data_IF_642404874925
#
_entry.id   IF_642404874925
#
_cell.length_a   1.000
_cell.length_b   1.000
_cell.length_c   1.000
_cell.angle_alpha   90.00
_cell.angle_beta   90.00
_cell.angle_gamma   90.00
#
_symmetry.space_group_name_H-M   'P 1'
#
loop_
_entity.id
_entity.type
_entity.pdbx_description
1 polymer ?
#
# COMPACT_ATOMS: atom_id res chain seq x y z
N UNK A 1 8.07 -7.48 -16.89
CA UNK A 1 7.80 -8.46 -16.34
C UNK A 1 9.19 -8.52 -15.06
N UNK A 2 8.89 -7.48 -14.21
CA UNK A 2 9.67 -7.76 -13.20
C UNK A 2 9.66 -8.86 -12.02
N UNK A 3 10.97 -9.96 -11.72
CA UNK A 3 11.07 -11.03 -11.14
C UNK A 3 10.44 -10.63 -9.76
N UNK A 4 9.82 -11.29 -9.42
CA UNK A 4 9.39 -11.54 -7.88
C UNK A 4 10.75 -12.06 -7.21
N UNK A 5 10.95 -11.79 -5.97
CA UNK A 5 12.42 -12.03 -5.22
C UNK A 5 11.88 -13.55 -4.63
N UNK A 6 12.95 -14.32 -4.96
CA UNK A 6 12.43 -15.99 -4.72
C UNK A 6 12.02 -16.11 -3.09
N UNK A 7 12.14 -15.23 -2.20
CA UNK A 7 11.47 -15.20 -0.58
C UNK A 7 10.20 -15.00 -0.93
N UNK A 8 9.34 -13.67 -1.57
CA UNK A 8 8.52 -13.46 -1.69
C UNK A 8 7.58 -14.47 -2.50
N UNK A 9 8.13 -14.80 -3.19
CA UNK A 9 7.55 -15.98 -4.53
C UNK A 9 7.10 -17.52 -3.81
N UNK A 10 8.19 -17.89 -3.02
CA UNK A 10 8.21 -19.35 -2.39
C UNK A 10 6.90 -19.37 -1.27
N UNK A 11 6.59 -17.43 -0.89
CA UNK A 11 5.55 -17.49 0.22
C UNK A 11 3.86 -16.67 -0.39
N UNK A 12 4.08 -16.28 -1.42
CA UNK A 12 2.67 -15.71 -1.61
C UNK A 12 2.95 -15.93 -3.48
N UNK A 13 3.64 -16.49 -3.96
CA UNK A 13 3.40 -16.81 -5.73
C UNK A 13 3.35 -15.51 -6.57
N UNK A 14 2.02 -15.72 -7.20
CA UNK A 14 1.83 -14.57 -7.59
C UNK A 14 0.92 -13.20 -7.07
N UNK A 15 0.79 -13.57 -6.04
CA UNK A 15 -0.54 -12.46 -5.15
C UNK A 15 1.24 -11.25 -4.73
N UNK A 16 2.41 -11.33 -4.26
CA UNK A 16 3.46 -10.81 -4.56
C UNK A 16 3.87 -9.81 -5.79
N UNK A 17 3.42 -8.44 -5.56
CA UNK A 17 3.19 -7.57 -6.54
C UNK A 17 4.38 -6.52 -6.34
N UNK A 18 5.20 -5.86 -7.45
CA UNK A 18 5.22 -4.53 -7.22
C UNK A 18 4.09 -3.91 -7.06
N UNK A 19 4.81 -2.75 -6.00
CA UNK A 19 3.43 -1.71 -5.32
C UNK A 19 2.42 -1.05 -6.75
N UNK A 20 3.27 -0.58 -8.32
CA UNK A 20 2.35 0.15 -9.19
C UNK A 20 1.63 -0.79 -9.61
N UNK A 21 1.94 -1.78 -9.46
CA UNK A 21 1.62 -2.90 -10.54
C UNK A 21 -0.19 -3.69 -9.19
N UNK A 22 0.47 -3.84 -8.59
CA UNK A 22 -0.61 -4.17 -7.06
C UNK A 22 -1.67 -3.09 -7.21
N UNK A 23 -1.40 -1.84 -6.84
CA UNK A 23 -2.31 -0.93 -7.46
C UNK A 23 -3.39 -0.92 -8.35
N UNK A 24 -2.68 -0.98 -9.64
CA UNK A 24 -3.60 -0.84 -10.85
C UNK A 24 -3.98 -2.66 -10.67
N UNK A 25 -4.12 -3.74 -10.23
CA UNK A 25 -4.63 -4.96 -10.55
C UNK A 25 -5.89 -4.25 -8.92
N UNK A 26 -5.96 -3.50 -8.13
CA UNK A 26 -6.65 -3.41 -7.31
C UNK A 26 -8.10 -2.41 -7.79
N UNK A 27 -7.72 -1.49 -8.29
CA UNK A 27 -8.66 0.21 -9.47
C UNK A 27 -9.19 -0.97 -10.26
N UNK A 28 -8.66 -1.80 -11.16
CA UNK A 28 -9.47 -2.88 -11.92
C UNK A 28 -9.80 -4.04 -12.06
N UNK A 29 -9.87 -4.15 -10.87
CA UNK A 29 -10.74 -5.50 -10.14
C UNK A 29 -12.30 -5.16 -10.42
N UNK A 30 -13.06 -6.67 -10.81
CA UNK A 30 -14.78 -6.73 -11.35
C UNK A 30 -15.29 -5.78 -10.27
N UNK A 31 -14.90 -6.19 -8.80
CA UNK A 31 -16.19 -5.59 -7.70
C UNK A 31 -15.65 -4.64 -7.39
N UNK A 32 -15.02 -3.40 -8.29
CA UNK A 32 -14.64 -2.27 -8.36
C UNK A 32 -15.91 -1.29 -8.37
N UNK A 33 -17.30 -1.15 -7.31
CA UNK A 33 -18.11 -0.44 -7.28
C UNK A 33 -18.47 0.18 -8.82
N UNK A 34 -19.40 0.01 -9.27
CA UNK A 34 -19.49 0.92 -10.40
C UNK A 34 -20.20 2.23 -10.38
N UNK A 35 -19.71 3.08 -9.72
CA UNK A 35 -20.26 4.44 -9.12
C UNK A 35 -19.79 5.56 -9.85
N UNK A 36 -20.42 6.74 -10.00
CA UNK A 36 -19.73 7.18 -10.99
C UNK A 36 -18.68 7.96 -10.84
N UNK A 37 -18.01 8.53 -11.43
CA UNK A 37 -16.52 8.96 -11.12
C UNK A 37 -17.04 10.30 -10.60
N UNK A 38 -16.05 11.00 -9.29
CA UNK A 38 -16.41 12.08 -9.05
C UNK A 38 -15.36 13.12 -9.68
N UNK A 39 -14.40 12.74 -10.48
CA UNK A 39 -13.43 13.86 -10.95
C UNK A 39 -13.27 14.82 -11.63
N UNK A 40 -15.04 15.29 -12.07
CA UNK A 40 -14.89 16.16 -12.92
C UNK A 40 -14.52 16.32 -14.27
N UNK A 41 -13.86 15.27 -14.77
CA UNK A 41 -13.05 15.21 -16.10
C UNK A 41 -11.57 15.52 -15.61
N UNK A 42 -11.33 15.97 -14.65
CA UNK A 42 -10.11 16.54 -14.41
C UNK A 42 -8.74 15.56 -14.63
N UNK A 43 -9.12 14.05 -14.85
CA UNK A 43 -8.42 12.74 -14.86
C UNK A 43 -8.31 12.36 -13.62
N UNK A 44 -8.20 11.14 -13.45
CA UNK A 44 -7.98 10.15 -11.71
C UNK A 44 -7.19 9.17 -12.25
N UNK A 45 -6.72 8.62 -11.04
CA UNK A 45 -6.30 6.91 -11.64
C UNK A 45 -7.34 6.16 -11.64
N UNK A 46 -8.49 6.01 -11.51
CA UNK A 46 -9.67 4.96 -11.85
C UNK A 46 -10.06 5.08 -13.16
N UNK A 47 -10.22 6.80 -13.35
CA UNK A 47 -10.50 6.89 -14.76
C UNK A 47 -9.47 6.82 -15.87
N UNK A 48 -8.24 6.75 -15.45
CA UNK A 48 -7.16 6.03 -16.31
C UNK A 48 -7.11 5.18 -17.12
N UNK A 49 -7.65 4.19 -16.49
CA UNK A 49 -7.54 2.79 -17.26
C UNK A 49 -6.48 2.13 -17.95
N UNK A 50 -6.56 1.90 -19.05
CA UNK A 50 -4.82 1.83 -19.07
C UNK A 50 -3.77 2.58 -19.37
N UNK A 51 -4.06 4.02 -19.13
CA UNK A 51 -3.25 4.80 -18.99
C UNK A 51 -2.77 4.65 -16.80
N UNK A 52 -3.41 3.91 -16.26
CA UNK A 52 -3.31 4.60 -14.99
C UNK A 52 -1.76 4.52 -14.71
N UNK A 53 -0.89 3.60 -15.26
CA UNK A 53 0.17 3.77 -15.18
C UNK A 53 1.02 5.45 -15.05
N UNK A 54 0.87 5.69 -16.05
CA UNK A 54 1.28 7.13 -16.04
C UNK A 54 0.77 8.06 -15.29
N UNK A 55 -0.64 7.98 -14.82
CA UNK A 55 -1.30 8.64 -13.90
C UNK A 55 -0.15 8.74 -12.04
N UNK A 56 0.08 7.38 -12.41
CA UNK A 56 0.88 6.58 -10.76
C UNK A 56 2.38 7.59 -11.00
N UNK A 57 2.77 7.24 -12.11
CA UNK A 57 4.83 7.80 -12.29
C UNK A 57 4.71 8.94 -13.42
N UNK A 58 4.60 10.20 -12.81
CA UNK A 58 5.07 11.10 -13.64
C UNK A 58 6.63 11.45 -14.32
N UNK A 59 7.05 12.00 -15.52
CA UNK A 59 8.16 12.34 -16.09
C UNK A 59 9.56 13.23 -15.14
N UNK A 60 8.46 13.99 -14.11
CA UNK A 60 9.31 14.71 -13.24
C UNK A 60 9.59 14.26 -11.98
N UNK A 61 8.62 12.44 -11.17
CA UNK A 61 9.01 11.86 -10.16
C UNK A 61 10.40 12.15 -9.89
N UNK A 62 10.97 11.58 -8.26
CA UNK A 62 11.91 11.52 -8.39
C UNK A 62 12.35 9.90 -8.43
N UNK A 63 13.79 9.47 -8.30
CA UNK A 63 14.34 7.98 -8.24
C UNK A 63 14.07 7.61 -7.46
N UNK A 64 13.58 7.89 -6.37
CA UNK A 64 13.31 7.42 -4.94
C UNK A 64 11.69 7.16 -4.99
N UNK A 65 11.20 7.42 -5.65
CA UNK A 65 9.65 7.16 -6.03
C UNK A 65 9.09 6.23 -6.68
N UNK A 66 10.48 6.43 -7.57
CA UNK A 66 9.68 5.27 -9.20
C UNK A 66 10.56 4.02 -8.53
N UNK A 67 11.24 4.07 -7.51
CA UNK A 67 12.24 2.84 -7.06
C UNK A 67 11.27 2.24 -5.98
N UNK A 68 10.28 3.17 -4.93
CA UNK A 68 9.16 2.64 -4.17
C UNK A 68 8.00 2.10 -5.07
N UNK A 69 7.95 2.47 -6.06
CA UNK A 69 6.71 1.80 -6.98
C UNK A 69 6.81 0.58 -7.49
N UNK A 70 8.21 0.33 -7.66
CA UNK A 70 8.78 -0.59 -8.60
C UNK A 70 9.51 -1.71 -8.05
N UNK A 71 10.18 -1.06 -6.68
CA UNK A 71 10.83 -2.36 -6.11
C UNK A 71 10.24 -2.65 -4.80
N UNK A 72 9.31 -1.89 -3.95
CA UNK A 72 8.45 -2.22 -2.86
C UNK A 72 7.51 -3.16 -3.51
N UNK A 73 7.46 -4.20 -2.43
CA UNK A 73 6.52 -5.38 -3.44
C UNK A 73 5.49 -4.77 -2.20
N UNK A 74 4.39 -5.74 -2.95
CA UNK A 74 2.79 -5.73 -1.78
C UNK A 74 2.28 -6.65 -1.76
N UNK A 75 1.84 -7.36 -0.58
CA UNK A 75 1.01 -8.61 -0.82
C UNK A 75 -0.56 -8.18 -0.05
N UNK A 76 -1.53 -8.09 -0.63
CA UNK A 76 -2.86 -7.86 -0.14
C UNK A 76 -3.46 -9.19 0.03
N UNK A 77 -3.74 -9.24 1.62
CA UNK A 77 -4.75 -10.07 2.30
C UNK A 77 -5.66 -10.91 1.51
N UNK A 78 -6.03 -12.20 1.18
CA UNK A 78 -7.21 -12.91 0.69
C UNK A 78 -8.67 -12.22 1.40
N UNK A 79 -8.02 -12.37 2.53
CA UNK A 79 -9.20 -11.91 3.38
C UNK A 79 -9.83 -10.31 3.23
N UNK A 80 -9.24 -9.63 2.36
CA UNK A 80 -8.97 -8.02 2.14
C UNK A 80 -10.64 -7.76 1.78
N UNK A 81 -11.16 -6.89 2.14
CA UNK A 81 -12.35 -6.45 1.43
C UNK A 81 -12.42 -5.61 0.39
N UNK A 82 -13.14 -5.68 -0.25
CA UNK A 82 -13.08 -4.94 -1.83
C UNK A 82 -13.09 -3.07 -1.44
N UNK A 83 -12.13 -2.65 -2.03
CA UNK A 83 -11.42 -1.16 -1.99
C UNK A 83 -13.22 -0.35 -1.69
N UNK A 84 -13.31 0.27 -0.55
CA UNK A 84 -14.55 1.12 -0.54
C UNK A 84 -14.56 2.16 -1.44
N UNK A 85 -15.66 2.50 -2.19
CA UNK A 85 -15.68 4.18 -2.32
C UNK A 85 -14.71 4.89 -3.74
N UNK A 86 -14.27 3.83 -4.52
CA UNK A 86 -12.90 4.11 -5.55
C UNK A 86 -13.01 5.26 -6.15
N UNK A 87 -14.58 6.32 -5.89
CA UNK A 87 -14.68 7.54 -6.74
C UNK A 87 -14.01 8.84 -5.97
N UNK A 88 -13.24 8.52 -4.70
CA UNK A 88 -13.05 10.05 -3.83
C UNK A 88 -11.44 9.56 -3.94
N UNK A 89 -11.39 10.44 -5.14
CA UNK A 89 -9.66 10.85 -5.12
C UNK A 89 -9.16 11.73 -4.31
N UNK A 90 -9.69 12.17 -3.25
CA UNK A 90 -8.99 13.38 -2.68
C UNK A 90 -8.49 12.88 -1.34
N UNK A 91 -7.70 13.60 -1.88
CA UNK A 91 -6.54 13.75 -0.37
C UNK A 91 -7.13 14.59 0.46
N UNK A 92 -7.38 14.62 1.79
CA UNK A 92 -7.83 15.45 2.70
C UNK A 92 -7.06 14.88 4.28
N UNK A 93 -6.04 14.10 3.87
CA UNK A 93 -5.32 13.77 5.13
C UNK A 93 -3.55 13.97 4.63
N UNK A 94 -2.93 14.33 5.37
CA UNK A 94 -1.19 13.77 5.54
C UNK A 94 -0.88 12.16 5.27
N UNK A 95 -0.07 11.62 4.72
CA UNK A 95 0.62 10.66 4.75
C UNK A 95 0.82 10.72 6.43
N UNK A 96 1.28 10.90 7.08
CA UNK A 96 1.26 10.86 8.62
C UNK A 96 -0.27 10.35 9.53
N UNK A 97 -1.22 11.43 8.88
CA UNK A 97 -2.55 11.06 9.27
C UNK A 97 -3.22 9.97 8.81
N UNK A 98 -2.77 9.38 7.48
CA UNK A 98 -3.27 8.21 7.22
C UNK A 98 -3.11 7.07 7.58
N UNK A 99 -1.92 7.22 8.11
CA UNK A 99 -0.62 5.90 8.66
C UNK A 99 -1.78 6.04 10.29
N UNK A 100 -1.49 7.19 11.20
CA UNK A 100 -2.00 6.99 12.35
C UNK A 100 -3.56 6.59 12.19
N UNK A 101 -4.57 7.00 11.48
CA UNK A 101 -5.38 6.57 11.45
C UNK A 101 -6.11 5.34 11.21
N UNK A 102 -5.37 4.69 10.43
CA UNK A 102 -5.06 3.45 9.92
C UNK A 102 -5.06 2.65 11.39
N UNK A 103 -3.83 2.59 11.76
CA UNK A 103 -3.27 2.21 13.30
C UNK A 103 -4.24 2.10 14.02
N UNK A 104 -4.69 3.70 14.48
CA UNK A 104 -5.70 3.77 15.44
C UNK A 104 -7.13 2.41 15.04
N UNK A 105 -6.99 2.48 14.02
CA UNK A 105 -8.49 1.51 13.43
C UNK A 105 -8.37 0.38 13.71
N UNK A 106 -7.05 -0.26 12.64
CA UNK A 106 -6.59 -1.35 13.27
C UNK A 106 -6.86 -1.57 14.82
N UNK A 107 -6.70 -1.18 15.44
CA UNK A 107 -6.30 -1.61 17.03
C UNK A 107 -7.45 -1.66 17.92
N UNK A 108 -8.22 -0.69 17.30
CA UNK A 108 -9.94 -0.57 17.84
C UNK A 108 -10.56 -1.21 17.73
N UNK A 109 -10.36 -2.21 16.21
CA UNK A 109 -10.94 -3.31 15.77
C UNK A 109 -10.53 -4.88 16.54
N UNK A 110 -8.94 -4.64 16.29
CA UNK A 110 -8.24 -6.12 16.87
C UNK A 110 -7.03 -5.32 17.89
N UNK A 111 -7.30 -5.25 18.83
CA UNK A 111 -6.52 -4.99 19.77
C UNK A 111 -5.20 -5.43 20.11
N UNK A 112 -5.05 -7.00 20.07
CA UNK A 112 -4.15 -7.66 19.53
C UNK A 112 -3.68 -7.53 18.78
N UNK A 113 -3.91 -6.88 17.72
CA UNK A 113 -3.55 -7.24 15.93
C UNK A 113 -1.72 -6.97 16.38
N UNK A 114 -1.27 -8.39 15.22
CA UNK A 114 0.21 -8.38 14.87
C UNK A 114 0.81 -7.68 13.92
N UNK A 115 -0.11 -6.78 13.39
CA UNK A 115 0.15 -5.80 12.42
C UNK A 115 1.62 -5.17 12.94
N UNK A 116 2.37 -5.75 11.94
CA UNK A 116 3.82 -4.68 11.80
C UNK A 116 3.78 -2.93 12.85
N UNK A 117 3.01 -2.33 11.95
CA UNK A 117 2.90 -0.71 11.99
C UNK A 117 2.17 -0.87 13.45
N UNK A 118 1.03 -1.89 13.81
CA UNK A 118 0.72 -1.60 15.06
C UNK A 118 1.78 -1.81 16.44
N UNK A 119 2.74 -2.61 15.91
CA UNK A 119 3.75 -2.53 17.00
C UNK A 119 4.41 -1.75 18.07
N UNK A 120 4.32 -1.65 18.89
CA UNK A 120 4.81 -0.79 20.04
C UNK A 120 4.38 0.67 19.43
N UNK A 121 3.35 0.52 18.62
CA UNK A 121 2.30 1.96 18.10
C UNK A 121 2.68 2.62 19.63
N UNK A 122 2.65 4.57 19.30
CA UNK A 122 2.38 5.31 20.30
C UNK A 122 2.01 6.32 20.02
N UNK A 123 0.81 6.45 20.37
CA UNK A 123 -0.34 7.90 19.81
C UNK A 123 0.79 9.37 19.69
N UNK A 124 1.86 9.48 21.29
CA UNK A 124 2.02 10.69 21.90
C UNK A 124 3.47 10.89 20.31
N UNK A 125 4.07 9.99 20.57
CA UNK A 125 5.78 9.74 19.94
C UNK A 125 5.56 9.72 18.11
N UNK A 126 4.52 8.83 17.90
CA UNK A 126 3.94 8.37 16.52
C UNK A 126 5.46 7.53 16.37
N UNK A 127 6.09 6.75 17.18
CA UNK A 127 7.76 6.43 16.78
C UNK A 127 7.97 4.97 16.91
N UNK A 128 7.91 4.22 15.55
CA UNK A 128 8.16 3.31 15.48
C UNK A 128 8.97 3.71 13.93
N UNK A 129 10.07 2.41 13.37
CA UNK A 129 10.91 2.74 12.26
C UNK A 129 9.91 2.60 10.95
N UNK A 130 8.91 1.48 11.54
CA UNK A 130 8.17 1.17 10.25
C UNK A 130 7.33 3.05 10.11
N UNK A 131 6.56 3.47 10.82
CA UNK A 131 5.51 4.95 10.70
C UNK A 131 6.64 5.78 10.25
N UNK A 132 7.57 5.89 10.68
CA UNK A 132 8.87 6.77 9.55
C UNK A 132 8.90 6.42 8.29
N UNK A 133 9.27 5.17 8.17
CA UNK A 133 9.35 4.75 6.59
C UNK A 133 7.96 4.59 5.64
N UNK A 134 6.62 4.81 6.25
CA UNK A 134 5.38 4.92 5.76
C UNK A 134 5.38 6.44 5.26
N UNK A 135 5.95 7.39 6.18
CA UNK A 135 5.67 8.54 6.02
C UNK A 135 6.69 9.46 5.56
N UNK A 136 7.21 8.90 4.68
CA UNK A 136 8.16 9.56 4.39
C UNK A 136 7.94 9.88 2.81
N UNK A 137 8.67 11.12 2.19
CA UNK A 137 8.11 11.96 1.31
C UNK A 137 7.91 10.94 -0.19
N UNK A 138 8.75 9.92 -0.40
CA UNK A 138 8.19 9.08 -1.55
C UNK A 138 6.22 8.55 -1.36
N UNK A 139 5.81 8.35 -0.11
CA UNK A 139 4.60 7.94 0.51
C UNK A 139 3.50 9.02 0.68
N UNK A 140 4.94 10.13 0.66
CA UNK A 140 3.48 11.31 0.66
C UNK A 140 2.65 11.87 -0.93
N UNK A 141 4.03 11.74 -1.99
CA UNK A 141 3.67 11.61 -3.32
C UNK A 141 2.59 10.50 -3.56
N UNK A 142 2.95 9.32 -3.20
CA UNK A 142 2.06 8.21 -3.77
C UNK A 142 0.38 8.27 -3.19
N UNK A 143 0.27 9.01 -1.52
CA UNK A 143 -0.79 9.41 -1.38
C UNK A 143 -1.97 10.09 -2.32
N UNK A 144 -0.78 11.73 -2.95
CA UNK A 144 -1.69 12.17 -3.60
C UNK A 144 -2.13 11.51 -5.28
N UNK A 145 -1.84 10.69 -5.15
CA UNK A 145 -1.57 9.74 -6.76
C UNK A 145 -3.01 8.66 -6.28
N UNK A 146 -2.98 7.93 -5.22
CA UNK A 146 -3.81 7.33 -4.98
C UNK A 146 -5.65 7.69 -3.94
N UNK A 147 -5.07 8.71 -3.04
CA UNK A 147 -6.18 9.26 -2.34
C UNK A 147 -6.23 8.29 -1.16
N UNK A 148 -6.73 9.09 0.22
CA UNK A 148 -5.97 8.71 1.22
C UNK A 148 -7.69 6.81 1.45
N UNK A 149 -8.26 7.01 0.26
CA UNK A 149 -9.22 5.91 0.58
C UNK A 149 -8.34 4.55 0.11
N UNK A 150 -7.46 4.03 -0.69
CA UNK A 150 -7.01 3.39 -1.42
C UNK A 150 -5.82 3.13 -0.52
N UNK A 151 -5.00 4.46 0.17
CA UNK A 151 -3.85 4.37 1.21
C UNK A 151 -4.15 3.61 2.42
N UNK A 152 -5.27 3.90 2.80
CA UNK A 152 -5.98 3.57 4.23
C UNK A 152 -6.50 1.95 3.60
N UNK A 153 -7.02 1.49 2.35
CA UNK A 153 -7.05 0.31 2.22
C UNK A 153 -5.76 -0.56 2.36
N UNK A 154 -5.14 0.11 1.67
CA UNK A 154 -3.59 -0.57 1.34
C UNK A 154 -3.05 -1.34 2.88
N UNK A 155 -2.89 0.00 3.83
CA UNK A 155 -2.25 0.34 5.19
C UNK A 155 -3.18 -1.21 5.93
N UNK A 156 -4.25 -1.43 5.87
CA UNK A 156 -4.93 -2.17 6.64
C UNK A 156 -5.27 -3.96 6.60
N UNK A 157 -5.08 -4.07 4.86
CA UNK A 157 -5.29 -5.18 4.02
C UNK A 157 -3.88 -5.11 3.70
N UNK A 158 -3.10 -5.03 3.51
CA UNK A 158 -1.72 -5.46 2.83
C UNK A 158 -0.66 -5.38 3.44
N UNK A 159 0.37 -6.27 3.16
CA UNK A 159 1.93 -6.36 3.74
C UNK A 159 2.50 -5.82 2.64
N UNK A 160 3.41 -4.55 3.04
CA UNK A 160 4.49 -4.18 2.18
C UNK A 160 6.24 -4.09 2.75
N UNK A 161 6.79 -4.70 1.62
CA UNK A 161 8.17 -4.99 1.78
C UNK A 161 9.15 -4.25 0.50
N UNK A 162 10.14 -3.61 1.59
CA UNK A 162 10.53 -2.54 1.10
C UNK A 162 12.23 -3.58 0.56
N UNK A 163 12.92 -3.27 -0.29
CA UNK A 163 14.02 -3.62 -0.94
C UNK A 163 14.91 -2.91 -0.11
N UNK A 164 16.05 -4.01 0.79
CA UNK A 164 17.15 -3.80 1.23
C UNK A 164 18.32 -4.04 0.23
N UNK A 165 19.46 -3.71 0.49
CA UNK A 165 20.79 -4.06 0.03
C UNK A 165 20.64 -5.51 0.11
N UNK A 166 21.37 -6.06 -1.22
CA UNK A 166 21.77 -7.33 -1.10
C UNK A 166 20.52 -8.25 -1.44
N UNK A 167 19.66 -7.94 -2.37
CA UNK A 167 17.79 -8.51 -2.32
C UNK A 167 17.68 -9.32 -1.36
N UNK A 168 17.46 -8.57 -0.38
CA UNK A 168 17.01 -8.37 1.04
C UNK A 168 15.73 -7.78 0.94
N UNK A 169 14.74 -7.94 1.79
CA UNK A 169 13.49 -7.80 2.11
C UNK A 169 13.07 -7.20 3.52
N UNK A 170 12.85 -5.76 3.72
CA UNK A 170 12.26 -5.64 4.84
C UNK A 170 10.57 -5.37 5.13
N UNK A 171 9.95 -6.29 5.76
CA UNK A 171 8.54 -5.96 6.12
C UNK A 171 8.34 -4.79 7.04
N UNK A 172 7.13 -3.59 6.31
CA UNK A 172 6.99 -2.83 7.11
C UNK A 172 5.78 -2.75 7.49
N UNK A 173 4.92 -3.67 7.40
CA UNK A 173 3.11 -3.84 7.52
C UNK A 173 2.61 -5.31 7.29
N UNK A 174 1.52 -5.07 7.90
CA UNK A 174 0.76 -6.32 7.71
C UNK A 174 1.28 -7.60 8.27
N UNK A 175 1.02 -8.92 8.53
CA UNK A 175 1.10 -9.81 9.62
C UNK A 175 2.64 -10.57 9.42
N UNK A 176 3.85 -10.55 10.25
CA UNK A 176 5.06 -10.68 10.38
C UNK A 176 5.03 -12.42 9.43
N UNK A 177 6.06 -12.25 8.17
CA UNK A 177 6.16 -13.42 7.97
C UNK A 177 6.58 -14.84 8.67
N UNK A 178 7.53 -14.02 9.82
CA UNK A 178 8.37 -15.00 10.60
C UNK A 178 7.10 -15.89 11.58
N UNK A 179 5.84 -15.43 10.99
CA UNK A 179 4.49 -16.01 11.62
C UNK A 179 3.90 -16.65 11.11
N UNK A 180 4.27 -16.79 9.32
CA UNK A 180 3.80 -17.49 9.30
C UNK A 180 4.37 -18.93 9.34
N UNK A 181 3.41 -20.19 9.33
CA UNK A 181 3.83 -20.93 9.86
C UNK A 181 4.51 -21.96 8.33
N UNK A 182 5.17 -21.80 8.12
CA UNK A 182 6.02 -22.46 6.72
C UNK A 182 5.93 -24.02 7.29
N UNK A 183 4.99 -24.91 6.95
CA UNK A 183 5.39 -25.86 6.84
C UNK A 183 6.25 -26.51 5.91
N UNK A 184 7.71 -26.52 6.30
CA UNK A 184 8.55 -27.60 4.72
C UNK A 184 7.87 -28.92 4.92
#
# INVERSE_FOLDING_TARGET
RKRVPDVLWRLFGDRAQPLADAIIALIHAPDADAGGCFCERRGCLYCSGSNAMSYLVRPSDTAEYRKLLTKCFLVVSEDAPPVPGLHTCCTRWSQREVVRRSIEKILATEPSSRNLICRNYDKCTGGTSEFSQLTSSEWDVLLQRVGDVLMTHLLMHASFFLPLPRKNYHQISGFPISDLNIKN
#
